data_IF_420501641618
#
_entry.id   IF_420501641618
#
_cell.length_a   1.000
_cell.length_b   1.000
_cell.length_c   1.000
_cell.angle_alpha   90.00
_cell.angle_beta   90.00
_cell.angle_gamma   90.00
#
_symmetry.space_group_name_H-M   'P 1'
#
loop_
_entity.id
_entity.type
_entity.pdbx_description
1 polymer ?
#
# COMPACT_ATOMS: atom_id res chain seq x y z
N UNK A 1 12.42 -34.33 -3.90
CA UNK A 1 11.09 -33.90 -4.39
C UNK A 1 10.24 -32.91 -3.38
N UNK A 2 11.07 -31.57 -3.10
CA UNK A 2 10.67 -31.32 -1.74
C UNK A 2 9.26 -29.92 -2.78
N UNK A 3 8.27 -30.58 -1.93
CA UNK A 3 7.01 -29.58 -2.01
C UNK A 3 7.41 -27.89 -2.77
N UNK A 4 7.36 -28.00 -3.99
CA UNK A 4 7.63 -26.14 -4.35
C UNK A 4 6.26 -25.68 -4.66
N UNK A 5 5.30 -25.54 -3.38
CA UNK A 5 3.87 -25.29 -3.66
C UNK A 5 4.00 -23.60 -3.28
N UNK A 6 5.03 -23.57 -2.47
CA UNK A 6 4.77 -22.01 -2.14
C UNK A 6 5.39 -21.04 -3.31
N UNK A 7 5.60 -21.75 -4.49
CA UNK A 7 6.03 -20.80 -5.48
C UNK A 7 4.85 -20.08 -6.32
N UNK A 8 3.49 -20.92 -6.01
CA UNK A 8 2.49 -20.01 -6.94
C UNK A 8 1.64 -18.83 -6.10
N UNK A 9 1.94 -18.84 -5.04
CA UNK A 9 0.66 -18.64 -3.61
C UNK A 9 0.98 -17.01 -3.23
N UNK A 10 1.78 -16.28 -3.87
CA UNK A 10 2.31 -14.81 -3.61
C UNK A 10 3.13 -15.02 -2.56
N UNK A 11 4.25 -14.23 -2.91
CA UNK A 11 5.38 -13.69 -2.72
C UNK A 11 5.07 -13.97 -0.55
N UNK A 12 6.19 -14.22 -0.31
CA UNK A 12 5.60 -14.66 1.02
C UNK A 12 6.16 -13.11 1.97
N UNK A 13 6.46 -12.60 1.79
CA UNK A 13 5.69 -10.87 2.40
C UNK A 13 4.13 -10.95 2.58
N UNK A 14 3.51 -10.84 1.30
CA UNK A 14 2.03 -10.89 1.41
C UNK A 14 1.47 -12.14 2.27
N UNK A 15 1.72 -13.20 2.38
CA UNK A 15 1.49 -13.94 3.30
C UNK A 15 1.63 -13.99 4.66
N UNK A 16 2.88 -13.56 5.05
CA UNK A 16 3.22 -13.02 6.21
C UNK A 16 1.77 -11.63 6.93
N UNK A 17 1.77 -10.87 5.38
CA UNK A 17 1.02 -9.86 6.06
C UNK A 17 -0.36 -10.21 6.43
N UNK A 18 -1.15 -11.23 5.93
CA UNK A 18 -2.31 -11.59 5.80
C UNK A 18 -2.25 -12.84 6.94
N UNK A 19 -1.03 -13.58 7.34
CA UNK A 19 -1.22 -14.61 7.98
C UNK A 19 -1.36 -12.94 10.29
N UNK A 20 -0.62 -12.45 9.86
CA UNK A 20 -0.86 -11.27 10.84
C UNK A 20 -1.68 -10.62 11.44
N UNK A 21 -2.23 -10.38 10.27
CA UNK A 21 -3.70 -9.16 10.10
C UNK A 21 -4.66 -10.39 10.68
N UNK A 22 -4.46 -11.48 10.07
CA UNK A 22 -5.80 -12.77 10.63
C UNK A 22 -5.38 -12.98 11.80
N UNK A 23 -4.12 -13.15 12.03
CA UNK A 23 -4.06 -13.75 13.76
C UNK A 23 -4.20 -12.21 14.65
N UNK A 24 -3.73 -11.52 14.32
CA UNK A 24 -3.94 -9.99 14.84
C UNK A 24 -5.34 -9.62 15.41
N UNK A 25 -6.68 -9.87 14.13
CA UNK A 25 -7.75 -9.72 14.56
C UNK A 25 -8.60 -10.48 15.67
N UNK A 26 -7.55 -11.99 15.91
CA UNK A 26 -8.39 -12.80 16.74
C UNK A 26 -7.82 -12.50 18.32
N UNK A 27 -6.52 -12.02 18.38
CA UNK A 27 -5.82 -11.75 19.73
C UNK A 27 -6.53 -10.00 20.21
N UNK A 28 -6.67 -9.34 19.25
CA UNK A 28 -7.06 -7.94 19.70
C UNK A 28 -8.09 -7.40 19.60
N UNK A 29 -9.08 -8.28 19.05
CA UNK A 29 -10.40 -7.47 19.17
C UNK A 29 -11.04 -8.18 20.43
N UNK A 30 -10.74 -9.31 21.03
CA UNK A 30 -11.08 -9.20 22.41
C UNK A 30 -10.86 -8.22 23.50
N UNK A 31 -9.66 -7.93 23.61
CA UNK A 31 -9.21 -7.01 24.89
C UNK A 31 -9.34 -5.37 24.54
N UNK A 32 -9.49 -5.47 23.36
CA UNK A 32 -9.40 -3.26 22.96
C UNK A 32 -10.90 -3.52 21.82
N UNK A 33 -11.76 -4.20 21.31
CA UNK A 33 -12.61 -4.22 20.86
C UNK A 33 -12.57 -3.83 19.59
N UNK A 34 -13.80 -4.29 18.76
CA UNK A 34 -13.53 -4.24 17.10
C UNK A 34 -13.30 -3.13 16.58
N UNK A 35 -13.10 -1.35 17.03
CA UNK A 35 -12.50 -0.53 15.82
C UNK A 35 -11.19 -0.61 16.44
N UNK A 36 -10.59 -0.06 17.63
CA UNK A 36 -9.10 -0.41 18.14
C UNK A 36 -8.58 -1.95 17.86
N UNK A 37 -9.12 -2.60 17.79
CA UNK A 37 -8.64 -4.41 17.60
C UNK A 37 -8.21 -4.51 16.52
N UNK A 38 -8.97 -4.01 15.68
CA UNK A 38 -8.70 -3.92 13.99
C UNK A 38 -7.66 -2.83 13.57
N UNK A 39 -7.67 -1.89 13.99
CA UNK A 39 -6.76 -0.82 13.71
C UNK A 39 -5.50 -1.81 13.98
N UNK A 40 -4.98 -2.23 15.25
CA UNK A 40 -3.90 -2.38 15.75
C UNK A 40 -3.83 -3.34 15.25
N UNK A 41 -4.18 -4.75 14.83
CA UNK A 41 -3.94 -5.88 14.03
C UNK A 41 -3.63 -4.99 12.46
N UNK A 42 -4.08 -4.43 11.98
CA UNK A 42 -3.56 -3.79 10.63
C UNK A 42 -2.47 -3.34 10.99
N UNK A 43 -2.13 -2.29 12.32
CA UNK A 43 -0.60 -1.48 11.90
C UNK A 43 0.79 -2.51 12.30
N UNK A 44 0.52 -3.39 12.83
CA UNK A 44 1.32 -4.31 13.07
C UNK A 44 1.69 -5.31 12.28
N UNK A 45 0.96 -5.40 10.89
CA UNK A 45 1.00 -6.57 9.88
C UNK A 45 1.44 -5.87 8.82
N UNK A 46 0.81 -4.25 8.79
CA UNK A 46 1.52 -2.79 7.68
C UNK A 46 2.68 -2.64 7.96
N UNK A 47 3.26 -2.42 9.71
CA UNK A 47 4.71 -2.21 9.63
C UNK A 47 5.50 -3.35 9.72
N UNK A 48 5.26 -4.66 9.44
CA UNK A 48 6.19 -5.99 9.28
C UNK A 48 6.14 -5.86 7.65
N UNK A 49 5.28 -5.27 6.92
CA UNK A 49 5.59 -5.40 5.80
C UNK A 49 6.58 -4.50 5.12
N UNK A 50 6.45 -3.51 5.95
CA UNK A 50 6.82 -2.19 5.36
C UNK A 50 8.27 -2.55 5.59
N UNK A 51 9.09 -2.87 6.63
CA UNK A 51 10.01 -3.76 6.91
C UNK A 51 11.12 -4.62 6.15
N UNK A 52 10.01 -5.48 6.04
CA UNK A 52 10.49 -6.48 4.86
C UNK A 52 10.82 -5.99 3.37
N UNK A 53 9.81 -5.01 3.12
CA UNK A 53 9.54 -4.04 1.98
C UNK A 53 11.14 -3.76 1.85
N UNK A 54 11.62 -2.53 2.98
CA UNK A 54 12.81 -2.15 2.96
C UNK A 54 14.36 -2.94 2.69
N UNK A 55 13.96 -4.48 2.97
CA UNK A 55 14.98 -5.49 2.10
C UNK A 55 15.25 -5.49 1.00
N UNK A 56 13.98 -5.24 -0.10
CA UNK A 56 13.97 -4.93 -1.06
C UNK A 56 14.80 -4.14 -1.62
N UNK A 57 14.69 -2.93 -1.30
CA UNK A 57 15.07 -1.32 -1.51
C UNK A 57 17.03 -1.36 -1.01
N UNK A 58 16.78 -2.31 -0.73
CA UNK A 58 18.91 -3.30 -0.78
C UNK A 58 19.32 -3.94 -1.10
N UNK A 59 18.76 -4.33 -2.43
CA UNK A 59 18.60 -5.72 -3.02
C UNK A 59 18.59 -4.95 -4.84
N UNK A 60 18.72 -3.69 -5.21
CA UNK A 60 17.88 -3.82 -6.34
C UNK A 60 19.17 -4.01 -7.29
N UNK A 61 18.57 -5.13 -7.88
CA UNK A 61 19.08 -5.60 -9.24
C UNK A 61 17.93 -5.80 -10.14
N UNK A 62 17.79 -4.72 -11.36
CA UNK A 62 16.94 -5.51 -12.40
C UNK A 62 16.90 -7.18 -12.64
N UNK A 63 17.78 -7.65 -12.89
CA UNK A 63 17.82 -9.17 -13.08
C UNK A 63 17.01 -9.98 -12.13
N UNK A 64 17.14 -9.39 -10.86
CA UNK A 64 16.29 -9.96 -9.87
C UNK A 64 15.00 -9.86 -10.14
N UNK A 65 14.67 -8.43 -9.97
CA UNK A 65 13.23 -7.91 -10.19
C UNK A 65 12.45 -8.34 -11.67
N UNK A 66 12.90 -8.76 -12.60
CA UNK A 66 12.26 -9.64 -13.73
C UNK A 66 12.04 -11.18 -13.08
N UNK A 67 13.27 -11.65 -12.66
CA UNK A 67 12.87 -12.91 -12.09
C UNK A 67 11.95 -13.25 -11.14
N UNK A 68 11.60 -11.98 -10.57
CA UNK A 68 10.87 -11.90 -9.29
C UNK A 68 9.24 -11.77 -10.20
N UNK A 69 9.18 -10.83 -11.49
CA UNK A 69 7.87 -10.27 -11.96
C UNK A 69 7.20 -11.58 -12.58
N UNK A 70 8.36 -12.82 -13.39
CA UNK A 70 7.69 -13.43 -14.17
C UNK A 70 7.31 -14.76 -13.13
N UNK A 71 7.09 -14.76 -11.93
CA UNK A 71 6.85 -15.77 -10.93
C UNK A 71 5.48 -15.09 -10.01
N UNK A 72 5.03 -13.84 -10.46
CA UNK A 72 4.57 -12.99 -9.56
C UNK A 72 3.00 -12.54 -9.75
N UNK A 73 2.04 -13.59 -9.85
CA UNK A 73 0.50 -13.30 -10.31
C UNK A 73 -0.12 -12.77 -9.16
N UNK A 74 0.56 -12.08 -7.95
CA UNK A 74 0.01 -11.62 -6.70
C UNK A 74 -0.50 -9.69 -7.03
N UNK A 75 -1.01 -9.27 -8.16
CA UNK A 75 -1.88 -8.56 -8.52
C UNK A 75 -3.24 -8.36 -7.93
N UNK A 76 -3.45 -9.65 -7.77
CA UNK A 76 -4.95 -9.85 -7.01
C UNK A 76 -5.23 -9.58 -5.46
N UNK A 77 -3.85 -9.67 -5.00
CA UNK A 77 -3.61 -9.88 -3.35
C UNK A 77 -3.26 -7.69 -3.44
N UNK A 78 -2.69 -7.09 -4.46
CA UNK A 78 -2.47 -6.08 -4.19
C UNK A 78 -3.73 -5.25 -4.04
N UNK A 79 -5.05 -5.54 -5.10
CA UNK A 79 -6.21 -5.30 -5.24
C UNK A 79 -6.96 -5.45 -3.66
N UNK A 80 -7.11 -6.82 -3.27
CA UNK A 80 -7.19 -7.07 -1.99
C UNK A 80 -7.09 -6.10 -0.76
N UNK A 81 -5.33 -5.67 -0.97
CA UNK A 81 -5.13 -4.72 -0.13
C UNK A 81 -5.71 -3.19 0.18
N UNK A 82 -5.83 -3.13 -1.33
CA UNK A 82 -6.48 -1.88 -1.69
C UNK A 82 -7.51 -1.46 -1.09
N UNK A 83 -8.57 -2.34 -1.39
CA UNK A 83 -9.77 -2.99 -0.77
C UNK A 83 -9.81 -2.72 0.46
N UNK A 84 -8.95 -3.55 1.48
CA UNK A 84 -8.84 -4.08 3.07
C UNK A 84 -8.32 -1.88 3.50
N UNK A 85 -7.25 -1.18 2.93
CA UNK A 85 -7.06 0.15 2.83
C UNK A 85 -7.88 0.60 3.18
N UNK A 86 -8.83 0.85 2.31
CA UNK A 86 -9.95 1.55 1.77
C UNK A 86 -10.87 1.11 2.60
N UNK A 87 -11.53 0.18 3.12
CA UNK A 87 -12.10 -0.60 4.22
C UNK A 87 -11.71 0.08 5.60
N UNK A 88 -10.51 -0.17 5.73
CA UNK A 88 -9.82 0.75 7.20
C UNK A 88 -9.95 1.95 7.02
N UNK A 89 -10.01 3.03 5.94
CA UNK A 89 -10.15 4.25 6.07
C UNK A 89 -12.00 5.18 6.28
N UNK A 90 -12.68 4.06 5.28
CA UNK A 90 -14.38 4.49 5.77
C UNK A 90 -14.56 3.69 7.76
N UNK A 91 -13.82 2.99 7.97
CA UNK A 91 -14.73 2.76 9.23
C UNK A 91 -13.66 3.36 10.26
N UNK A 92 -12.53 3.87 10.05
CA UNK A 92 -12.04 5.11 11.06
C UNK A 92 -12.90 6.51 10.67
N UNK A 93 -12.93 6.94 9.70
CA UNK A 93 -14.13 8.08 9.60
C UNK A 93 -15.17 7.85 10.18
N UNK A 94 -16.13 6.91 10.18
CA UNK A 94 -17.92 6.68 10.89
C UNK A 94 -17.11 6.59 11.91
N UNK A 95 -16.00 5.93 12.26
CA UNK A 95 -15.96 5.85 13.94
C UNK A 95 -15.76 6.65 14.67
N UNK A 96 -15.10 7.98 13.93
CA UNK A 96 -14.70 9.11 15.09
C UNK A 96 -15.96 9.99 14.77
N UNK A 97 -16.61 9.79 14.08
CA UNK A 97 -17.95 10.55 13.42
C UNK A 97 -18.95 9.90 14.53
N UNK A 98 -19.10 8.77 15.36
CA UNK A 98 -19.66 8.34 16.17
C UNK A 98 -19.56 8.07 17.52
N UNK A 99 -17.87 8.71 17.88
CA UNK A 99 -17.89 8.47 19.18
C UNK A 99 -17.44 10.06 20.43
N UNK A 100 -18.37 11.06 20.02
CA UNK A 100 -18.13 12.00 20.85
C UNK A 100 -16.38 12.98 20.89
N UNK A 101 -15.73 13.83 21.82
CA UNK A 101 -14.68 13.78 22.06
C UNK A 101 -13.31 12.90 21.95
N UNK A 102 -12.92 12.82 21.01
CA UNK A 102 -11.69 11.53 21.48
C UNK A 102 -10.69 11.83 22.34
N UNK A 103 -10.39 11.19 23.28
CA UNK A 103 -8.90 11.42 24.18
C UNK A 103 -7.83 11.18 23.29
N UNK A 104 -6.45 12.16 23.45
CA UNK A 104 -5.58 12.44 22.57
C UNK A 104 -4.53 11.23 21.96
N UNK A 105 -4.88 9.89 23.22
CA UNK A 105 -3.78 9.06 22.52
C UNK A 105 -5.23 8.16 21.53
N UNK A 106 -5.97 8.34 21.95
CA UNK A 106 -6.52 7.94 20.30
C UNK A 106 -6.78 8.50 19.26
N UNK A 107 -6.40 9.88 19.15
CA UNK A 107 -6.10 10.57 18.25
C UNK A 107 -4.67 10.28 17.55
N UNK A 108 -3.85 10.14 18.23
CA UNK A 108 -2.44 9.79 17.88
C UNK A 108 -2.08 8.34 17.12
N UNK A 109 -3.47 7.25 17.68
CA UNK A 109 -3.31 6.08 17.19
C UNK A 109 -4.08 6.39 15.87
N UNK A 110 -5.30 6.97 15.58
CA UNK A 110 -5.73 6.59 14.28
C UNK A 110 -4.61 7.20 13.40
N UNK A 111 -3.63 8.93 13.41
CA UNK A 111 -2.84 9.01 12.66
C UNK A 111 -1.91 8.38 12.36
N UNK A 112 -1.37 7.32 13.05
CA UNK A 112 -0.30 6.23 13.00
C UNK A 112 -1.04 4.95 12.24
N UNK A 113 -2.52 4.70 12.32
CA UNK A 113 -2.73 3.52 11.35
C UNK A 113 -3.32 4.35 9.78
N UNK A 114 -3.35 5.40 9.89
CA UNK A 114 -3.43 6.46 8.41
C UNK A 114 -2.30 6.75 8.05
N UNK A 115 -1.44 7.02 8.60
CA UNK A 115 0.26 7.07 8.13
C UNK A 115 0.87 5.50 7.60
N UNK A 116 0.47 4.72 8.39
CA UNK A 116 0.97 3.08 8.23
C UNK A 116 0.08 2.95 6.49
N UNK A 117 -1.48 2.82 7.20
CA UNK A 117 -2.16 2.74 5.43
C UNK A 117 -1.53 3.20 4.74
N UNK A 118 -1.15 4.52 4.21
CA UNK A 118 -0.89 5.55 2.97
C UNK A 118 0.66 5.07 2.77
N UNK A 119 1.52 4.57 3.70
CA UNK A 119 2.92 3.99 3.76
C UNK A 119 2.39 2.57 2.68
N UNK A 120 2.12 1.90 3.08
CA UNK A 120 1.78 0.35 2.82
C UNK A 120 1.00 0.33 1.58
N UNK A 121 -0.31 1.03 0.96
CA UNK A 121 -0.46 1.51 -0.19
C UNK A 121 0.56 1.66 -0.99
N UNK A 122 1.14 2.91 -0.99
CA UNK A 122 1.95 3.43 -2.24
C UNK A 122 3.49 2.70 -2.37
N UNK A 123 3.46 1.67 -1.32
CA UNK A 123 4.88 0.39 -1.57
C UNK A 123 4.17 -0.62 -2.05
N UNK A 124 2.88 -0.71 -2.07
CA UNK A 124 2.13 -1.86 -2.65
C UNK A 124 1.87 -1.61 -4.30
N UNK A 125 1.47 -0.43 -4.49
CA UNK A 125 1.27 0.09 -6.00
C UNK A 125 2.93 0.29 -6.46
N UNK A 126 3.58 0.40 -5.97
CA UNK A 126 5.63 0.74 -6.44
C UNK A 126 5.69 -0.72 -6.71
N UNK A 127 5.35 -1.86 -5.96
CA UNK A 127 5.60 -3.34 -6.43
C UNK A 127 4.52 -4.02 -7.43
N UNK A 128 3.66 -3.56 -7.32
CA UNK A 128 3.05 -3.69 -8.60
C UNK A 128 3.21 -2.91 -9.90
N UNK A 129 4.00 -1.97 -9.66
CA UNK A 129 4.47 -0.38 -11.01
C UNK A 129 5.65 -1.92 -11.37
N UNK A 130 6.50 -1.79 -10.52
CA UNK A 130 7.69 -2.57 -10.89
C UNK A 130 7.21 -4.07 -11.17
N UNK A 131 6.37 -4.86 -10.89
CA UNK A 131 6.30 -6.06 -11.41
C UNK A 131 5.29 -5.49 -13.11
N UNK A 132 4.69 -4.70 -13.07
CA UNK A 132 3.78 -4.69 -14.94
C UNK A 132 4.83 -3.80 -15.20
N UNK A 133 6.23 -3.58 -15.40
CA UNK A 133 7.05 -2.85 -15.89
C UNK A 133 8.01 -4.14 -16.35
N UNK A 134 8.05 -4.72 -15.34
CA UNK A 134 9.18 -6.05 -15.47
C UNK A 134 8.53 -7.51 -15.85
N UNK A 135 7.39 -7.16 -16.12
CA UNK A 135 6.21 -8.65 -16.88
C UNK A 135 6.56 -8.91 -18.43
N UNK A 136 6.48 -10.15 -18.85
CA UNK A 136 6.64 -9.89 -19.99
C UNK A 136 5.75 -9.67 -21.56
N UNK A 137 5.79 -8.91 -22.03
CA UNK A 137 4.67 -8.35 -22.84
C UNK A 137 3.93 -9.47 -23.75
N UNK A 138 5.05 -10.08 -24.34
CA UNK A 138 3.83 -11.07 -25.76
C UNK A 138 4.67 -12.21 -25.76
N UNK A 139 5.23 -12.99 -24.99
CA UNK A 139 6.63 -14.18 -25.17
C UNK A 139 7.70 -13.97 -25.86
N UNK A 140 7.73 -12.58 -26.11
CA UNK A 140 9.16 -12.14 -26.82
C UNK A 140 10.29 -11.90 -26.08
N UNK A 141 10.31 -12.62 -24.63
CA UNK A 141 11.22 -11.74 -23.82
C UNK A 141 11.83 -10.37 -23.47
N UNK A 142 11.16 -9.67 -23.44
CA UNK A 142 11.05 -7.95 -23.89
C UNK A 142 10.19 -7.84 -22.21
N UNK A 143 10.88 -6.71 -21.22
CA UNK A 143 9.81 -6.13 -20.23
C UNK A 143 8.96 -5.49 -20.90
N UNK A 144 7.71 -5.10 -20.91
CA UNK A 144 6.56 -4.86 -21.07
C UNK A 144 6.56 -3.14 -20.70
N UNK A 145 7.92 -2.46 -20.04
CA UNK A 145 7.76 -1.03 -19.59
C UNK A 145 6.71 -0.29 -19.36
N UNK A 146 6.38 0.57 -20.11
CA UNK A 146 4.87 1.50 -20.20
C UNK A 146 5.15 2.44 -19.20
N UNK A 147 6.12 2.80 -18.13
CA UNK A 147 6.26 3.70 -17.37
C UNK A 147 7.80 4.67 -17.89
N UNK A 148 8.09 5.35 -18.42
CA UNK A 148 9.26 5.97 -18.80
C UNK A 148 10.17 6.72 -18.20
N UNK A 149 11.02 6.53 -17.48
CA UNK A 149 12.43 7.20 -16.61
C UNK A 149 13.08 7.87 -17.27
N UNK A 150 13.35 8.95 -16.78
CA UNK A 150 13.96 10.13 -17.64
C UNK A 150 15.74 9.71 -17.58
N UNK A 151 16.41 9.19 -18.47
CA UNK A 151 17.96 8.22 -18.58
C UNK A 151 18.13 6.95 -17.91
N UNK A 152 16.68 6.70 -17.81
CA UNK A 152 17.12 5.62 -16.71
C UNK A 152 16.14 3.75 -17.41
N UNK A 153 16.95 3.39 -17.79
CA UNK A 153 16.42 2.04 -19.34
C UNK A 153 16.50 0.87 -17.93
N UNK A 154 16.89 0.83 -17.00
CA UNK A 154 16.46 -0.41 -15.94
C UNK A 154 16.11 0.05 -14.82
N UNK A 155 14.90 0.95 -14.41
CA UNK A 155 14.47 0.93 -13.12
C UNK A 155 14.64 0.26 -11.76
N UNK A 156 15.14 0.99 -10.87
CA UNK A 156 14.84 0.23 -9.64
C UNK A 156 13.51 0.57 -8.69
N UNK A 157 13.51 -0.30 -7.23
CA UNK A 157 12.29 -0.06 -6.54
C UNK A 157 12.11 1.34 -6.13
N UNK A 158 13.27 1.95 -5.96
CA UNK A 158 13.74 3.56 -5.67
C UNK A 158 12.82 4.19 -6.62
N UNK A 159 12.92 4.41 -8.01
CA UNK A 159 12.07 4.79 -9.01
C UNK A 159 10.77 4.56 -9.45
N UNK A 160 10.48 3.10 -8.92
CA UNK A 160 8.97 2.90 -8.63
C UNK A 160 8.24 3.30 -7.28
N UNK A 161 8.93 3.43 -6.24
CA UNK A 161 8.62 4.20 -5.02
C UNK A 161 8.32 5.98 -5.14
N UNK A 162 9.55 6.27 -5.79
CA UNK A 162 9.18 7.57 -6.14
C UNK A 162 8.08 8.26 -6.74
N UNK A 163 7.68 7.49 -8.26
CA UNK A 163 6.59 7.21 -8.88
C UNK A 163 5.42 6.80 -8.11
N UNK A 164 5.30 6.19 -7.56
CA UNK A 164 4.02 6.07 -7.00
C UNK A 164 3.63 6.36 -5.49
N UNK A 165 5.02 7.18 -4.68
CA UNK A 165 4.62 8.44 -3.57
C UNK A 165 3.84 9.59 -4.29
N UNK A 166 4.77 9.75 -5.34
CA UNK A 166 4.39 11.58 -5.96
C UNK A 166 2.91 10.91 -6.67
N UNK A 167 2.24 9.95 -7.18
CA UNK A 167 0.47 9.81 -6.94
C UNK A 167 -0.20 10.02 -6.18
N UNK A 168 0.86 9.32 -5.04
CA UNK A 168 -0.27 9.11 -3.43
C UNK A 168 0.24 10.80 -2.52
N UNK A 169 0.93 11.40 -2.98
CA UNK A 169 0.85 12.72 -1.86
C UNK A 169 -0.32 13.79 -3.19
N UNK A 170 -0.52 13.52 -4.27
CA UNK A 170 -1.43 14.35 -5.12
C UNK A 170 -0.89 16.00 -5.37
N UNK A 171 -0.01 16.36 -4.96
CA UNK A 171 0.62 17.45 -5.26
C UNK A 171 1.48 17.14 -6.24
N UNK A 172 1.63 16.34 -7.43
CA UNK A 172 2.85 16.18 -8.26
C UNK A 172 3.50 17.20 -9.12
N UNK A 173 4.86 16.96 -9.47
CA UNK A 173 5.48 17.27 -10.66
C UNK A 173 6.57 15.81 -10.29
N UNK A 174 6.24 15.07 -11.54
CA UNK A 174 6.97 13.75 -11.64
C UNK A 174 7.69 13.95 -13.07
N UNK A 175 8.84 13.87 -13.22
CA UNK A 175 9.23 13.82 -14.28
C UNK A 175 9.28 12.47 -15.55
N UNK A 176 8.50 11.65 -15.04
CA UNK A 176 8.20 10.33 -15.61
C UNK A 176 7.41 10.19 -16.12
N UNK A 177 7.25 9.88 -17.51
CA UNK A 177 6.03 9.71 -18.39
C UNK A 177 5.62 8.70 -18.35
N UNK A 178 4.26 8.15 -18.98
CA UNK A 178 3.06 6.99 -18.96
C UNK A 178 2.54 6.39 -20.18
N UNK A 179 3.97 5.99 -21.31
CA UNK A 179 3.72 5.04 -22.71
C UNK A 179 2.30 4.35 -22.64
N UNK A 180 2.16 3.74 -21.67
CA UNK A 180 1.14 2.07 -21.54
C UNK A 180 -0.16 2.30 -21.05
N UNK A 181 -1.55 2.01 -21.74
CA UNK A 181 -2.39 2.31 -21.95
C UNK A 181 -3.21 1.15 -20.63
N UNK A 182 -2.36 0.21 -20.56
CA UNK A 182 -2.95 -0.15 -18.65
C UNK A 182 -2.16 -0.14 -17.49
N UNK A 183 -1.07 0.86 -17.95
CA UNK A 183 -0.46 1.61 -16.67
C UNK A 183 -1.23 2.54 -16.42
N UNK A 184 -2.00 3.45 -17.43
CA UNK A 184 -2.93 4.82 -17.41
C UNK A 184 -4.23 4.07 -16.33
N UNK A 185 -4.41 3.07 -16.10
CA UNK A 185 -5.67 2.65 -15.15
C UNK A 185 -5.39 2.65 -14.06
N UNK A 186 -4.46 1.80 -13.73
CA UNK A 186 -3.90 1.70 -12.53
C UNK A 186 -3.34 2.85 -12.03
N UNK A 187 -3.12 3.49 -12.48
CA UNK A 187 -2.73 5.35 -12.22
C UNK A 187 -3.90 5.92 -11.97
N UNK A 188 -4.80 5.53 -12.88
CA UNK A 188 -6.30 6.52 -12.15
C UNK A 188 -6.58 5.83 -11.25
N UNK A 189 -6.72 4.96 -11.03
CA UNK A 189 -7.17 4.22 -9.68
C UNK A 189 -6.59 4.71 -8.70
N UNK A 190 -4.69 4.65 -8.29
CA UNK A 190 -4.45 5.06 -7.49
C UNK A 190 -4.71 6.49 -6.95
N UNK A 191 -4.72 7.10 -7.40
CA UNK A 191 -4.82 8.96 -7.91
C UNK A 191 -6.37 9.16 -7.14
N UNK A 192 -7.13 8.23 -7.46
CA UNK A 192 -8.24 8.69 -7.13
C UNK A 192 -8.64 8.19 -5.49
N UNK A 193 -7.84 6.69 -5.26
CA UNK A 193 -7.82 6.45 -4.22
C UNK A 193 -7.17 7.16 -2.80
N UNK A 194 -5.78 7.84 -3.30
CA UNK A 194 -5.24 9.02 -2.83
C UNK A 194 -6.00 10.21 -2.67
N UNK A 195 -6.66 10.68 -3.48
CA UNK A 195 -7.58 11.81 -3.59
C UNK A 195 -8.73 11.61 -2.52
N UNK A 196 -9.34 10.58 -2.41
CA UNK A 196 -10.68 9.73 -1.52
C UNK A 196 -9.82 9.62 0.17
N UNK A 197 -8.35 9.19 0.19
CA UNK A 197 -8.16 8.73 1.38
C UNK A 197 -7.60 10.33 1.84
N UNK A 198 -6.60 11.51 1.34
CA UNK A 198 -6.47 12.96 1.28
C UNK A 198 -7.64 13.51 2.05
N UNK A 199 -8.51 13.05 1.67
CA UNK A 199 -10.09 14.11 2.07
C UNK A 199 -10.72 13.77 3.27
N UNK A 200 -10.76 12.05 3.39
CA UNK A 200 -10.56 11.39 4.61
C UNK A 200 -9.87 11.97 5.80
N UNK A 201 -8.45 11.94 5.73
CA UNK A 201 -7.68 12.99 6.37
C UNK A 201 -7.90 14.08 7.04
N UNK A 202 -8.53 15.16 5.92
CA UNK A 202 -8.12 16.30 6.14
C UNK A 202 -9.98 16.59 6.83
N UNK A 203 -11.28 16.19 6.57
CA UNK A 203 -12.17 16.08 6.70
C UNK A 203 -12.00 15.73 8.56
N UNK A 204 -11.32 14.38 8.81
CA UNK A 204 -11.17 13.44 10.49
C UNK A 204 -10.22 15.33 11.06
N UNK A 205 -9.29 15.47 10.22
CA UNK A 205 -8.30 16.99 11.07
C UNK A 205 -8.97 17.99 11.83
N UNK A 206 -9.69 18.14 10.66
CA UNK A 206 -10.97 19.39 10.81
C UNK A 206 -11.93 19.56 11.80
N UNK A 207 -12.32 18.01 11.93
CA UNK A 207 -13.14 17.54 13.05
C UNK A 207 -12.89 17.62 14.53
N UNK A 208 -11.02 16.79 14.51
CA UNK A 208 -10.87 17.13 15.60
C UNK A 208 -10.12 18.82 16.23
N UNK A 209 -9.74 19.14 15.10
CA UNK A 209 -9.50 20.82 15.53
C UNK A 209 -10.88 21.19 15.97
N UNK A 210 -11.81 21.47 15.09
CA UNK A 210 -13.13 21.75 15.93
C UNK A 210 -13.82 21.19 17.16
N UNK A 211 -13.52 19.83 17.39
CA UNK A 211 -13.67 19.49 18.31
C UNK A 211 -12.71 20.42 20.13
N UNK A 212 -11.33 20.66 19.64
CA UNK A 212 -10.49 20.92 20.62
C UNK A 212 -10.45 22.20 20.91
N UNK A 213 -11.35 23.62 19.91
CA UNK A 213 -11.45 24.70 19.90
C UNK A 213 -12.79 25.20 20.47
N UNK A 214 -13.85 24.23 21.03
CA UNK A 214 -15.34 24.10 21.59
C UNK A 214 -15.07 23.08 23.09
N UNK A 215 -13.59 23.80 23.96
CA UNK A 215 -13.55 23.64 25.25
C UNK A 215 -12.87 24.49 25.72
#
# INVERSE_FOLDING_TARGET
MTLNLGQKIAPPRFILFTLLFVGGLFVAIPPLGWGRGTMAAFDVAAAVFLVAATTLLRRGEAAQMRKTAAANDANRAGLLILTGVTMVVILTSVAKEMQGKPGLVAIAFVIATLALAWLFSNTVYALHYAHLFYSDSDGDGKDAGGIDFPKCDEPDYWDFLYFSFTLGMTFQTSDVEISSRAVRRVVLGQCLAAFVFNIGVLAFTINVLGSSSGS
#
